data_IF_656019898053
#
_entry.id   IF_656019898053
#
_cell.length_a   1.000
_cell.length_b   1.000
_cell.length_c   1.000
_cell.angle_alpha   90.00
_cell.angle_beta   90.00
_cell.angle_gamma   90.00
#
_symmetry.space_group_name_H-M   'P 1'
#
loop_
_entity.id
_entity.type
_entity.pdbx_description
1 polymer ?
#
# COMPACT_ATOMS: atom_id res chain seq x y z
N UNK A 1 -6.32 -14.14 21.64
CA UNK A 1 -6.04 -12.97 21.83
C UNK A 1 -7.69 -12.60 22.25
N UNK A 2 -7.73 -11.46 23.24
CA UNK A 2 -9.41 -11.17 23.71
C UNK A 2 -10.10 -10.18 22.92
N UNK A 3 -11.44 -9.71 22.41
CA UNK A 3 -11.90 -9.46 21.48
C UNK A 3 -11.93 -7.88 21.48
N UNK A 4 -12.06 -7.62 22.63
CA UNK A 4 -11.72 -5.95 23.05
C UNK A 4 -10.21 -5.54 22.52
N UNK A 5 -9.16 -6.50 22.43
CA UNK A 5 -8.02 -6.02 22.11
C UNK A 5 -7.48 -5.90 20.66
N UNK A 6 -8.32 -7.28 19.67
CA UNK A 6 -8.42 -6.74 18.54
C UNK A 6 -9.08 -5.59 18.03
N UNK A 7 -10.13 -5.49 18.93
CA UNK A 7 -11.32 -3.92 18.44
C UNK A 7 -10.10 -2.62 18.69
N UNK A 8 -9.72 -2.44 19.66
CA UNK A 8 -8.52 -1.52 20.04
C UNK A 8 -7.54 -1.40 18.79
N UNK A 9 -6.64 -2.44 19.05
CA UNK A 9 -6.14 -2.13 17.97
C UNK A 9 -6.01 -2.24 16.40
N UNK A 10 -6.95 -2.74 15.81
CA UNK A 10 -7.83 -2.50 14.15
C UNK A 10 -8.07 -0.55 14.47
N UNK A 11 -8.97 -0.41 15.33
CA UNK A 11 -9.73 1.27 15.48
C UNK A 11 -7.81 1.91 15.15
N UNK A 12 -6.78 1.74 16.20
CA UNK A 12 -5.96 2.51 15.88
C UNK A 12 -5.07 2.58 14.76
N UNK A 13 -4.84 0.97 14.25
CA UNK A 13 -4.63 1.07 12.55
C UNK A 13 -5.31 1.98 11.53
N UNK A 14 -6.04 2.05 11.58
CA UNK A 14 -6.86 2.88 10.77
C UNK A 14 -6.72 4.41 11.04
N UNK A 15 -6.82 4.65 12.43
CA UNK A 15 -5.81 6.13 12.67
C UNK A 15 -4.99 6.21 12.27
N UNK A 16 -4.18 5.45 12.48
CA UNK A 16 -2.74 5.40 12.37
C UNK A 16 -2.01 5.51 10.74
N UNK A 17 -2.89 5.06 9.53
CA UNK A 17 -2.98 5.62 8.34
C UNK A 17 -3.43 6.50 7.78
N UNK A 18 -4.63 7.00 7.94
CA UNK A 18 -4.48 8.06 8.01
C UNK A 18 -3.71 9.77 8.30
N UNK A 19 -3.16 9.66 9.10
CA UNK A 19 -2.13 10.50 9.93
C UNK A 19 -0.86 10.23 8.66
N UNK A 20 -0.26 9.12 8.63
CA UNK A 20 0.73 8.88 7.52
C UNK A 20 0.26 9.39 6.60
N UNK A 21 -0.56 8.92 5.77
CA UNK A 21 -0.93 9.51 4.59
C UNK A 21 -0.98 10.94 4.36
N UNK A 22 -1.50 11.57 5.04
CA UNK A 22 -1.81 13.37 4.97
C UNK A 22 -0.43 14.08 5.19
N UNK A 23 0.39 13.85 6.14
CA UNK A 23 1.44 14.43 6.36
C UNK A 23 2.12 14.96 5.60
N UNK A 24 3.02 13.79 4.90
CA UNK A 24 3.28 14.18 3.89
C UNK A 24 2.91 15.23 2.09
N UNK A 25 1.62 15.12 2.39
CA UNK A 25 1.14 15.80 1.73
C UNK A 25 0.89 17.50 1.66
N UNK A 26 0.78 17.64 3.54
CA UNK A 26 0.19 18.90 3.52
C UNK A 26 1.90 19.55 3.34
N UNK A 27 2.98 18.91 4.22
CA UNK A 27 4.02 19.71 4.36
C UNK A 27 4.45 19.73 2.77
N UNK A 28 4.31 18.97 1.75
CA UNK A 28 4.58 19.11 0.92
C UNK A 28 4.70 20.37 -0.15
N UNK A 29 3.49 21.10 0.42
CA UNK A 29 2.96 22.06 -0.14
C UNK A 29 2.86 23.90 0.47
N UNK A 30 3.03 23.33 1.78
CA UNK A 30 3.17 24.21 3.26
C UNK A 30 4.33 25.77 2.84
N UNK A 31 4.75 25.79 1.78
CA UNK A 31 5.41 27.17 0.85
C UNK A 31 5.31 27.27 0.14
N UNK A 32 4.02 27.08 -0.99
CA UNK A 32 3.52 27.50 -1.81
C UNK A 32 2.87 29.23 -1.86
N UNK A 33 3.34 30.16 -2.56
CA UNK A 33 2.69 31.79 -3.06
C UNK A 33 3.45 32.24 -1.04
N UNK A 34 4.20 31.90 -0.22
CA UNK A 34 4.36 32.42 0.57
C UNK A 34 5.90 33.64 0.18
N UNK A 35 5.93 34.96 1.21
CA UNK A 35 7.11 35.58 0.92
C UNK A 35 8.20 35.03 0.68
N UNK A 36 9.23 34.79 -0.06
CA UNK A 36 10.29 34.08 -0.65
C UNK A 36 10.15 32.59 -0.90
N UNK A 37 9.28 32.13 -0.49
CA UNK A 37 8.86 30.86 -0.98
C UNK A 37 8.48 30.80 -3.10
N UNK A 38 8.86 29.76 -3.01
CA UNK A 38 8.34 29.20 -4.52
C UNK A 38 7.06 29.53 -5.01
N UNK A 39 7.34 30.29 -6.19
CA UNK A 39 5.76 31.02 -6.88
C UNK A 39 5.17 29.78 -7.25
N UNK A 40 3.96 29.96 -7.78
CA UNK A 40 3.09 28.90 -8.61
C UNK A 40 3.13 29.00 -10.10
N UNK A 41 4.08 29.53 -10.86
CA UNK A 41 5.08 29.75 -11.96
C UNK A 41 5.94 28.87 -12.35
N UNK A 42 6.89 28.96 -11.28
CA UNK A 42 7.96 28.04 -10.92
C UNK A 42 7.69 26.87 -10.56
N UNK A 43 6.48 26.14 -9.70
CA UNK A 43 6.06 25.39 -9.22
C UNK A 43 5.89 24.23 -10.56
N UNK A 44 4.73 24.85 -11.26
CA UNK A 44 4.22 24.52 -12.47
C UNK A 44 5.83 23.90 -13.63
N UNK A 45 6.85 24.89 -13.84
CA UNK A 45 7.94 24.29 -14.57
C UNK A 45 8.11 23.46 -13.86
N UNK A 46 8.94 23.81 -12.49
CA UNK A 46 9.30 22.07 -11.73
C UNK A 46 8.92 20.73 -12.22
N UNK A 47 7.17 20.76 -11.87
CA UNK A 47 6.35 19.99 -11.87
C UNK A 47 7.03 19.17 -13.94
N UNK A 48 6.89 20.38 -14.75
CA UNK A 48 6.64 19.80 -15.90
C UNK A 48 8.22 19.01 -16.34
N UNK A 49 9.05 19.46 -15.99
CA UNK A 49 10.57 19.32 -16.08
C UNK A 49 10.81 18.03 -15.01
N UNK A 50 10.30 17.44 -14.00
CA UNK A 50 9.82 15.84 -13.68
C UNK A 50 9.60 15.06 -14.12
N UNK A 51 8.24 15.41 -15.03
CA UNK A 51 7.22 14.29 -15.78
C UNK A 51 8.38 14.27 -16.90
N UNK A 52 9.02 14.88 -17.46
CA UNK A 52 10.00 15.17 -19.17
C UNK A 52 11.51 14.03 -18.49
N UNK A 53 11.87 14.86 -17.26
CA UNK A 53 12.86 13.84 -16.78
C UNK A 53 12.55 12.57 -16.42
N UNK A 54 11.33 12.47 -15.80
CA UNK A 54 10.81 10.92 -15.83
C UNK A 54 10.84 10.23 -17.35
N UNK A 55 10.07 10.40 -17.95
CA UNK A 55 9.59 9.79 -19.46
C UNK A 55 11.16 9.49 -20.10
N UNK A 56 12.50 10.32 -20.26
CA UNK A 56 13.45 10.17 -20.18
C UNK A 56 14.31 9.58 -19.83
N UNK A 57 13.82 8.80 -18.43
CA UNK A 57 14.72 8.25 -17.67
C UNK A 57 13.64 6.72 -16.76
N UNK A 58 12.73 6.41 -17.73
CA UNK A 58 12.20 5.22 -17.23
C UNK A 58 12.41 4.29 -15.92
N UNK A 59 13.86 3.89 -15.45
CA UNK A 59 14.58 3.44 -15.00
C UNK A 59 14.53 4.17 -14.02
N UNK A 60 14.49 4.87 -13.73
CA UNK A 60 14.79 6.01 -12.60
C UNK A 60 13.88 6.45 -11.45
N UNK A 61 11.92 5.99 -11.93
CA UNK A 61 11.26 7.09 -11.25
C UNK A 61 10.87 5.75 -9.79
N UNK A 62 10.56 6.51 -8.93
CA UNK A 62 10.03 6.00 -7.46
C UNK A 62 9.31 4.24 -7.45
N UNK A 63 9.69 3.93 -8.59
CA UNK A 63 9.20 1.95 -8.44
C UNK A 63 7.86 1.94 -8.12
N UNK A 64 7.32 2.53 -8.34
CA UNK A 64 5.61 1.84 -8.21
C UNK A 64 4.51 2.13 -9.31
N UNK A 65 4.85 1.38 -10.57
CA UNK A 65 3.80 1.60 -11.89
C UNK A 65 2.60 0.55 -11.31
N UNK A 66 1.56 1.32 -10.97
CA UNK A 66 0.30 0.70 -10.97
C UNK A 66 0.24 -0.51 -11.50
N UNK A 67 0.76 -0.99 -12.93
CA UNK A 67 0.51 -1.40 -13.73
C UNK A 67 1.79 -2.50 -14.67
N UNK A 68 2.79 -2.76 -13.53
CA UNK A 68 4.08 -3.29 -14.34
C UNK A 68 3.67 -4.16 -12.74
N UNK A 69 4.46 -5.58 -13.91
CA UNK A 69 5.01 -6.77 -13.06
C UNK A 69 5.49 -6.44 -11.16
N UNK A 70 6.25 -5.64 -11.45
CA UNK A 70 7.01 -5.09 -10.47
C UNK A 70 6.50 -4.38 -9.63
N UNK A 71 5.35 -3.90 -9.76
CA UNK A 71 4.64 -2.61 -9.32
C UNK A 71 3.50 -3.22 -8.01
N UNK A 72 3.06 -2.51 -7.90
CA UNK A 72 1.57 -2.62 -6.72
C UNK A 72 0.87 -3.37 -7.05
N UNK A 73 0.25 -3.60 -8.76
CA UNK A 73 -0.70 -4.80 -8.98
C UNK A 73 0.18 -6.36 -9.03
N UNK A 74 1.17 -5.98 -9.71
CA UNK A 74 2.21 -7.36 -9.87
C UNK A 74 2.56 -7.91 -8.23
N UNK A 75 2.73 -7.11 -7.47
CA UNK A 75 2.79 -7.57 -6.09
C UNK A 75 1.66 -7.61 -6.01
N UNK A 76 0.67 -7.47 -5.68
CA UNK A 76 -0.52 -8.01 -5.64
C UNK A 76 -0.97 -9.14 -5.78
N UNK A 77 -0.93 -9.22 -6.87
CA UNK A 77 -1.44 -10.44 -7.58
C UNK A 77 -0.94 -11.25 -7.01
N UNK A 78 0.51 -11.48 -6.72
CA UNK A 78 1.84 -12.33 -6.80
C UNK A 78 1.32 -12.85 -4.80
N UNK A 79 1.27 -11.93 -4.24
CA UNK A 79 0.55 -12.05 -2.66
C UNK A 79 -1.38 -12.86 -2.63
N UNK A 80 -1.75 -12.42 -3.50
CA UNK A 80 -2.51 -12.97 -3.34
C UNK A 80 -2.91 -14.55 -4.02
N UNK A 81 -2.18 -14.51 -4.87
CA UNK A 81 -1.79 -16.13 -5.21
C UNK A 81 -0.80 -16.97 -3.91
N UNK A 82 -0.36 -16.68 -3.05
CA UNK A 82 0.52 -17.41 -2.52
C UNK A 82 -0.25 -17.47 -1.13
N UNK A 83 -1.07 -15.98 -0.58
CA UNK A 83 -1.91 -16.91 0.50
C UNK A 83 -2.90 -17.23 0.00
N UNK A 84 -3.55 -17.25 -0.98
CA UNK A 84 -4.75 -17.83 -1.54
C UNK A 84 -4.81 -19.37 -1.77
N UNK A 85 -3.09 -19.65 -1.97
CA UNK A 85 -2.79 -21.12 -2.50
C UNK A 85 -2.61 -21.49 -1.19
N UNK A 86 -1.80 -20.94 -0.33
CA UNK A 86 -1.56 -21.70 1.42
C UNK A 86 -3.56 -21.86 1.60
N UNK A 87 -3.97 -20.77 1.90
CA UNK A 87 -5.16 -20.59 2.64
C UNK A 87 -6.50 -21.58 1.87
N UNK A 88 -6.30 -22.07 0.51
CA UNK A 88 -6.89 -23.41 -0.02
C UNK A 88 -6.26 -25.35 0.26
N UNK A 89 -4.90 -24.47 0.41
CA UNK A 89 -4.25 -26.17 0.67
C UNK A 89 -4.22 -26.47 2.33
N UNK A 90 -4.80 -25.23 3.02
CA UNK A 90 -4.92 -25.50 4.53
C UNK A 90 -6.70 -25.84 4.85
N UNK A 91 -7.59 -25.19 3.77
CA UNK A 91 -8.76 -25.25 4.07
C UNK A 91 -9.51 -26.85 3.58
N UNK A 92 -8.58 -27.17 2.60
CA UNK A 92 -9.22 -28.51 1.44
C UNK A 92 -8.44 -30.02 3.03
N UNK A 93 -7.25 -29.27 3.65
CA UNK A 93 -6.45 -30.10 4.43
C UNK A 93 -7.08 -30.41 5.38
N UNK A 94 -7.81 -29.24 5.86
CA UNK A 94 -8.63 -29.24 7.42
C UNK A 94 -10.05 -30.35 7.26
N UNK A 95 -10.45 -29.77 5.52
CA UNK A 95 -11.59 -31.08 5.59
C UNK A 95 -11.07 -32.35 5.83
N UNK A 96 -10.23 -32.89 5.76
CA UNK A 96 -9.87 -34.00 5.86
C UNK A 96 -9.27 -34.10 6.81
N UNK A 97 -8.78 -33.72 7.95
CA UNK A 97 -8.60 -33.84 9.46
C UNK A 97 -8.98 -34.90 10.36
N UNK A 98 -8.29 -35.88 11.14
CA UNK A 98 -9.41 -36.68 11.73
C UNK A 98 -9.87 -36.04 13.29
N UNK A 99 -9.86 -34.30 13.09
CA UNK A 99 -11.21 -34.08 13.28
C UNK A 99 -12.34 -33.14 12.79
N UNK A 100 -12.32 -33.43 11.45
CA UNK A 100 -12.98 -32.93 10.74
C UNK A 100 -14.17 -34.44 10.52
N UNK A 101 -13.93 -35.34 10.90
CA UNK A 101 -14.68 -36.53 11.01
C UNK A 101 -15.24 -36.69 12.62
N UNK A 102 -16.22 -35.93 12.90
CA UNK A 102 -16.97 -36.32 14.20
C UNK A 102 -17.89 -37.66 14.48
N UNK A 103 -17.23 -38.29 15.62
CA UNK A 103 -17.41 -39.32 15.82
C UNK A 103 -16.22 -40.57 15.83
N UNK A 104 -14.94 -40.27 15.69
CA UNK A 104 -13.88 -41.30 15.37
C UNK A 104 -13.07 -40.73 17.24
N UNK A 105 -13.85 -41.46 18.21
CA UNK A 105 -13.46 -41.11 19.47
C UNK A 105 -14.24 -42.08 20.68
#
# INVERSE_FOLDING_TARGET
MNKTMILGVSIMAIFSIGTISMVPIALAYSGLGSEGGITLEEHLELATRKVEKAADNPATGSGTPYLDASGVLGSSIIAGVIFGGIATAMFVRGRSGRYAAYGRG
#
